data_IF_265584036253
#
_entry.id   IF_265584036253
#
_cell.length_a   1.000
_cell.length_b   1.000
_cell.length_c   1.000
_cell.angle_alpha   90.00
_cell.angle_beta   90.00
_cell.angle_gamma   90.00
#
_symmetry.space_group_name_H-M   'P 1'
#
loop_
_entity.id
_entity.type
_entity.pdbx_description
1 polymer ?
#
# COMPACT_ATOMS: atom_id res chain seq x y z
N UNK A 1 1.12 -40.19 30.82
CA UNK A 1 2.26 -38.91 30.13
C UNK A 1 3.24 -38.37 31.87
N UNK A 2 4.06 -37.98 31.46
CA UNK A 2 4.80 -36.90 32.71
C UNK A 2 4.18 -35.97 33.03
N UNK A 3 3.91 -35.62 34.19
CA UNK A 3 3.46 -34.04 34.86
C UNK A 3 4.44 -33.29 33.97
N UNK A 4 5.79 -33.08 34.35
CA UNK A 4 6.51 -32.26 34.00
C UNK A 4 6.70 -31.48 32.32
N UNK A 5 6.37 -32.98 31.53
CA UNK A 5 5.60 -32.92 30.34
C UNK A 5 4.59 -31.90 29.62
N UNK A 6 3.47 -32.32 30.76
CA UNK A 6 1.92 -31.37 30.36
C UNK A 6 2.02 -29.91 30.52
N UNK A 7 2.96 -29.58 31.98
CA UNK A 7 3.36 -27.77 32.21
C UNK A 7 4.41 -27.47 31.38
N UNK A 8 5.70 -28.02 31.01
CA UNK A 8 5.86 -27.77 30.02
C UNK A 8 5.16 -27.30 28.47
N UNK A 9 4.17 -28.25 28.21
CA UNK A 9 3.40 -27.81 27.23
C UNK A 9 2.10 -26.95 27.15
N UNK A 10 1.69 -26.40 28.97
CA UNK A 10 0.73 -25.97 28.94
C UNK A 10 1.87 -24.24 28.91
N UNK A 11 3.46 -23.95 29.27
CA UNK A 11 3.84 -22.74 29.30
C UNK A 11 4.24 -22.43 27.48
N UNK A 12 4.51 -23.40 27.19
CA UNK A 12 4.76 -23.51 25.66
C UNK A 12 3.43 -22.78 24.93
N UNK A 13 2.34 -23.02 24.74
CA UNK A 13 1.39 -22.88 24.61
C UNK A 13 1.24 -20.85 24.69
N UNK A 14 1.18 -20.97 25.97
CA UNK A 14 1.22 -19.63 26.61
C UNK A 14 1.96 -18.70 26.00
N UNK A 15 3.65 -18.87 26.02
CA UNK A 15 4.27 -18.67 25.31
C UNK A 15 3.79 -18.06 23.70
N UNK A 16 3.70 -19.13 23.16
CA UNK A 16 3.61 -19.14 21.35
C UNK A 16 2.08 -18.32 21.73
N UNK A 17 0.72 -18.03 22.26
CA UNK A 17 -0.21 -17.08 22.38
C UNK A 17 0.19 -15.53 22.58
N UNK A 18 1.62 -15.26 23.31
CA UNK A 18 1.82 -13.82 23.71
C UNK A 18 2.71 -13.68 22.59
N UNK A 19 3.40 -14.73 21.59
CA UNK A 19 4.03 -14.39 20.62
C UNK A 19 3.46 -13.94 19.13
N UNK A 20 2.33 -14.56 19.42
CA UNK A 20 1.24 -14.14 17.97
C UNK A 20 0.37 -13.23 17.86
N UNK A 21 0.21 -12.51 19.61
CA UNK A 21 -0.95 -11.57 20.10
C UNK A 21 0.12 -10.03 19.39
N UNK A 22 1.82 -10.40 19.70
CA UNK A 22 2.34 -9.04 19.27
C UNK A 22 3.69 -9.26 17.76
N UNK A 23 2.98 -10.62 17.35
CA UNK A 23 3.73 -10.50 15.70
C UNK A 23 3.15 -9.48 14.86
N UNK A 24 3.48 -9.08 13.97
CA UNK A 24 3.33 -7.94 12.53
C UNK A 24 2.22 -8.64 12.12
N UNK A 25 0.80 -8.66 12.35
CA UNK A 25 -0.17 -9.17 11.53
C UNK A 25 -0.34 -8.85 10.05
N UNK A 26 -0.32 -10.12 9.10
CA UNK A 26 -0.27 -9.28 7.47
C UNK A 26 -1.14 -8.46 7.22
N UNK A 27 -0.35 -7.70 6.12
CA UNK A 27 -1.53 -6.58 5.85
C UNK A 27 -2.39 -6.49 4.91
N UNK A 28 -3.81 -6.62 5.62
CA UNK A 28 -4.91 -6.75 5.34
C UNK A 28 -5.51 -5.51 4.14
N UNK A 29 -6.22 -6.16 2.96
CA UNK A 29 -6.62 -5.31 2.17
C UNK A 29 -7.81 -4.42 2.60
N UNK A 30 -7.23 -3.62 2.19
CA UNK A 30 -9.07 -2.20 2.99
C UNK A 30 -9.58 -2.47 2.13
N UNK A 31 -11.11 -1.65 2.65
CA UNK A 31 -12.29 -1.39 1.53
C UNK A 31 -11.87 -0.30 0.47
N UNK A 32 -11.42 -1.09 -0.67
CA UNK A 32 -10.93 0.07 -1.87
C UNK A 32 -12.18 1.27 -2.73
N UNK A 33 -13.15 0.30 -1.73
CA UNK A 33 -14.10 1.55 -2.22
C UNK A 33 -14.38 2.89 -1.17
N UNK A 34 -13.55 3.06 -0.37
CA UNK A 34 -13.33 3.94 0.73
C UNK A 34 -12.37 5.16 0.34
N UNK A 35 -11.79 5.09 -0.98
CA UNK A 35 -10.75 6.27 -1.20
C UNK A 35 -10.14 5.58 -2.54
N UNK A 36 -9.82 6.65 -3.35
CA UNK A 36 -9.21 6.86 -4.58
C UNK A 36 -7.86 6.48 -4.89
N UNK A 37 -7.47 7.18 -3.46
CA UNK A 37 -6.06 6.90 -2.96
C UNK A 37 -5.31 6.64 -1.92
N UNK A 38 -4.48 5.61 -1.72
CA UNK A 38 -3.71 4.97 -0.35
C UNK A 38 -2.61 4.79 -0.73
N UNK A 39 -1.76 5.41 0.81
CA UNK A 39 -0.69 5.59 1.12
C UNK A 39 -0.34 4.33 2.17
N UNK A 40 0.74 3.68 1.99
CA UNK A 40 1.28 2.51 2.26
C UNK A 40 1.95 3.55 3.96
N UNK A 41 1.97 2.76 5.26
CA UNK A 41 2.57 3.30 5.99
C UNK A 41 3.28 2.16 7.15
N UNK A 42 4.67 2.08 7.10
CA UNK A 42 4.94 1.33 7.80
C UNK A 42 5.36 1.78 9.34
N UNK A 43 4.85 1.32 10.48
CA UNK A 43 5.06 1.48 11.87
C UNK A 43 6.46 0.81 12.37
N UNK A 44 7.10 1.74 13.56
CA UNK A 44 8.59 0.95 14.08
C UNK A 44 8.25 -0.61 14.39
N UNK A 45 6.87 -0.83 14.57
CA UNK A 45 6.77 -2.32 15.06
C UNK A 45 6.49 -3.09 13.65
N UNK A 46 7.10 -3.08 12.96
CA UNK A 46 6.86 -3.70 11.73
C UNK A 46 5.49 -4.06 11.23
N UNK A 47 4.30 -3.33 11.67
CA UNK A 47 3.60 -3.47 11.11
C UNK A 47 3.34 -2.20 9.96
N UNK A 48 2.86 -3.17 8.61
CA UNK A 48 2.57 -1.97 7.37
C UNK A 48 0.38 -1.90 7.13
N UNK A 49 0.40 -0.79 6.70
CA UNK A 49 -1.44 -0.30 6.66
C UNK A 49 -1.28 0.85 5.33
N UNK A 50 -2.32 0.06 4.80
CA UNK A 50 -2.69 1.04 3.76
C UNK A 50 -3.68 2.39 4.60
N UNK A 51 -3.22 3.72 4.76
CA UNK A 51 -4.10 4.73 5.07
C UNK A 51 -4.91 5.43 3.81
N UNK A 52 -6.11 5.51 4.04
CA UNK A 52 -6.79 6.45 2.83
C UNK A 52 -6.46 7.68 2.77
N UNK A 53 -5.89 8.25 1.49
CA UNK A 53 -5.47 9.85 1.35
C UNK A 53 -6.44 10.52 1.62
N UNK A 54 -7.09 11.32 2.84
CA UNK A 54 -8.66 11.67 2.59
C UNK A 54 -8.53 13.43 1.71
N UNK A 55 -7.43 13.76 1.86
CA UNK A 55 -7.13 15.33 1.52
C UNK A 55 -6.13 14.97 -0.10
N UNK A 56 -6.86 14.89 -0.92
CA UNK A 56 -6.28 15.03 -2.58
C UNK A 56 -6.24 16.25 -2.84
N UNK A 57 -4.77 16.29 -2.89
CA UNK A 57 -4.89 18.08 -3.73
C UNK A 57 -4.66 18.33 -5.16
N UNK A 58 -5.71 17.83 -5.44
CA UNK A 58 -6.26 17.90 -6.84
C UNK A 58 -5.67 19.19 -7.38
N UNK A 59 -5.38 18.88 -8.47
CA UNK A 59 -5.00 19.83 -9.66
C UNK A 59 -5.23 19.27 -11.05
N UNK A 60 -5.40 20.79 -11.74
CA UNK A 60 -5.95 19.99 -13.36
C UNK A 60 -4.92 20.28 -14.33
N UNK A 61 -4.70 19.51 -15.25
CA UNK A 61 -3.97 19.66 -16.34
C UNK A 61 -3.32 21.06 -16.17
N UNK A 62 -4.74 21.96 -16.69
CA UNK A 62 -4.51 23.35 -16.96
C UNK A 62 -4.18 24.14 -15.55
N UNK A 63 -3.90 23.66 -14.71
CA UNK A 63 -3.36 24.47 -13.47
C UNK A 63 -1.71 24.46 -13.50
N UNK A 64 -1.38 23.73 -14.48
CA UNK A 64 -0.10 23.76 -14.78
C UNK A 64 0.85 24.52 -15.44
N UNK A 65 1.05 25.79 -14.92
CA UNK A 65 2.00 26.76 -16.02
C UNK A 65 2.90 26.55 -16.75
N UNK A 66 3.53 27.46 -17.70
CA UNK A 66 5.00 27.19 -18.48
C UNK A 66 5.65 25.99 -18.52
N UNK A 67 4.71 24.80 -19.11
CA UNK A 67 4.92 23.47 -19.25
C UNK A 67 4.40 22.65 -20.65
N UNK A 68 3.54 23.82 -21.46
CA UNK A 68 2.64 23.55 -22.47
C UNK A 68 3.10 22.11 -23.27
N UNK A 69 4.74 22.64 -23.74
CA UNK A 69 5.46 21.65 -24.67
C UNK A 69 5.52 20.05 -23.91
N UNK A 70 5.77 20.34 -22.39
CA UNK A 70 5.56 19.05 -21.67
C UNK A 70 4.25 18.44 -21.94
N UNK A 71 3.19 19.12 -21.51
CA UNK A 71 1.47 18.37 -21.74
C UNK A 71 1.65 17.72 -22.83
N UNK A 72 1.47 18.33 -24.25
CA UNK A 72 1.55 18.32 -25.46
C UNK A 72 2.13 16.69 -25.69
N UNK A 73 3.86 17.02 -25.09
CA UNK A 73 4.74 15.49 -25.78
C UNK A 73 3.92 14.69 -24.58
N UNK A 74 3.83 14.17 -23.54
CA UNK A 74 2.97 13.67 -22.50
C UNK A 74 1.53 12.93 -23.35
N UNK A 75 0.56 13.91 -23.59
CA UNK A 75 -0.98 13.69 -24.17
C UNK A 75 -0.76 12.47 -25.26
N UNK A 76 0.25 13.21 -26.48
CA UNK A 76 0.35 12.59 -27.51
C UNK A 76 0.96 11.39 -27.66
N UNK A 77 2.20 10.82 -26.50
CA UNK A 77 1.91 10.10 -26.32
C UNK A 77 1.32 9.01 -25.52
N UNK A 78 0.37 9.42 -24.30
CA UNK A 78 -0.20 8.67 -24.02
C UNK A 78 -1.32 8.12 -24.61
N UNK A 79 -1.91 8.77 -25.89
CA UNK A 79 -2.44 8.90 -27.18
C UNK A 79 -2.37 7.56 -27.92
N UNK A 80 -0.62 7.77 -27.80
CA UNK A 80 -0.46 6.28 -28.49
C UNK A 80 -0.24 5.14 -27.87
N UNK A 81 -0.17 5.41 -26.80
CA UNK A 81 -0.37 3.95 -25.57
C UNK A 81 -1.54 3.24 -25.50
N UNK A 82 -2.55 4.08 -25.59
CA UNK A 82 -3.99 3.52 -25.54
C UNK A 82 -4.43 3.37 -26.53
N UNK A 83 -3.81 3.45 -28.09
CA UNK A 83 -4.25 3.15 -29.04
C UNK A 83 -3.08 2.04 -29.84
N UNK A 84 -2.30 1.34 -28.77
CA UNK A 84 -1.44 0.48 -29.06
C UNK A 84 -0.42 0.59 -29.88
N UNK A 85 -0.17 1.87 -29.98
CA UNK A 85 0.81 2.30 -30.47
C UNK A 85 2.01 2.25 -29.95
N UNK A 86 3.45 2.42 -30.73
CA UNK A 86 4.60 3.02 -30.09
C UNK A 86 4.15 4.25 -29.40
N UNK A 87 4.81 4.36 -27.87
CA UNK A 87 5.20 4.86 -26.75
C UNK A 87 6.47 5.19 -26.61
N UNK A 88 6.88 6.34 -25.78
CA UNK A 88 8.19 6.50 -25.17
C UNK A 88 7.67 5.79 -23.85
N UNK A 89 8.19 5.76 -22.71
CA UNK A 89 8.25 5.56 -21.67
C UNK A 89 8.24 7.02 -20.44
N UNK A 90 7.19 7.47 -20.10
CA UNK A 90 6.96 8.86 -19.74
C UNK A 90 6.44 8.77 -18.45
N UNK A 91 6.57 7.62 -17.28
CA UNK A 91 6.05 7.39 -16.03
C UNK A 91 7.26 7.64 -15.27
#
# INVERSE_FOLDING_TARGET
>A
MNEKFEHLIERAERLMARIESVLPQPLTAPDWTAAIAWRYRKRSSGHGTLEPVRHVGAMQLGDLKEIEVQKEKIERNTRQFVQGQPANNVL
#
